data_IF_123605301631
#
_entry.id   IF_123605301631
#
_cell.length_a   1.000
_cell.length_b   1.000
_cell.length_c   1.000
_cell.angle_alpha   90.00
_cell.angle_beta   90.00
_cell.angle_gamma   90.00
#
_symmetry.space_group_name_H-M   'P 1'
#
loop_
_entity.id
_entity.type
_entity.pdbx_description
1 polymer ?
#
# COMPACT_ATOMS: atom_id res chain seq x y z
N UNK A 1 2.77 -4.22 42.27
CA UNK A 1 3.07 -3.72 40.84
C UNK A 1 1.68 -4.02 40.34
N UNK A 2 1.01 -3.35 39.99
CA UNK A 2 -0.65 -4.04 39.46
C UNK A 2 -0.64 -4.87 37.66
N UNK A 3 -0.10 -5.59 37.25
CA UNK A 3 0.04 -5.97 35.97
C UNK A 3 -1.20 -5.71 34.90
N UNK A 4 -1.34 -5.00 34.74
CA UNK A 4 -2.72 -4.93 33.66
C UNK A 4 -2.56 -5.92 32.78
N UNK A 5 -3.35 -7.35 32.51
CA UNK A 5 -3.71 -8.12 31.43
C UNK A 5 -4.42 -7.47 30.57
N UNK A 6 -3.86 -7.09 29.47
CA UNK A 6 -5.04 -6.67 28.15
C UNK A 6 -4.96 -7.28 27.40
N UNK A 7 -6.35 -8.50 27.27
CA UNK A 7 -6.94 -9.29 26.74
C UNK A 7 -7.73 -8.82 25.69
N UNK A 8 -8.05 -9.75 24.46
CA UNK A 8 -8.61 -9.58 22.97
C UNK A 8 -9.80 -10.86 23.48
N UNK A 9 -10.58 -10.47 23.17
CA UNK A 9 -11.75 -11.61 22.74
C UNK A 9 -11.68 -11.60 21.56
N UNK A 10 -11.38 -12.73 20.64
CA UNK A 10 -11.55 -12.85 19.02
C UNK A 10 -12.51 -13.94 19.07
N UNK A 11 -13.72 -13.58 18.37
CA UNK A 11 -14.59 -14.60 17.34
C UNK A 11 -14.56 -14.60 16.27
N UNK A 12 -12.91 -15.14 16.24
CA UNK A 12 -12.89 -16.05 15.05
C UNK A 12 -12.68 -17.64 14.71
N UNK A 13 -13.63 -18.13 14.01
CA UNK A 13 -13.01 -19.95 13.33
C UNK A 13 -11.41 -19.55 12.89
N UNK A 14 -10.90 -20.68 13.92
CA UNK A 14 -9.46 -20.85 13.16
C UNK A 14 -9.13 -20.96 11.89
N UNK A 15 -10.47 -21.79 11.37
CA UNK A 15 -10.65 -21.90 10.04
C UNK A 15 -10.22 -21.37 9.08
N UNK A 16 -11.32 -19.48 9.04
CA UNK A 16 -11.30 -18.86 8.22
C UNK A 16 -10.56 -17.25 9.01
N UNK A 17 -9.65 -17.78 9.42
CA UNK A 17 -8.30 -16.95 9.98
C UNK A 17 -7.76 -16.54 9.13
N UNK A 18 -7.71 -15.29 8.67
CA UNK A 18 -6.74 -14.83 7.30
C UNK A 18 -4.82 -15.22 7.86
N UNK A 19 -3.95 -15.03 6.95
CA UNK A 19 -2.98 -15.80 7.66
C UNK A 19 -1.67 -14.87 6.51
N UNK A 20 -0.36 -14.25 7.12
CA UNK A 20 0.36 -13.71 6.18
C UNK A 20 1.22 -14.67 6.08
N UNK A 21 1.60 -14.43 4.90
CA UNK A 21 2.64 -15.63 4.32
C UNK A 21 3.87 -15.26 4.09
N UNK A 22 3.80 -13.99 3.75
CA UNK A 22 5.20 -13.00 3.22
C UNK A 22 5.13 -11.70 4.13
N UNK A 23 6.05 -11.38 4.70
CA UNK A 23 6.28 -9.75 5.15
C UNK A 23 8.00 -9.37 4.84
N UNK A 24 7.66 -8.43 3.68
CA UNK A 24 8.94 -7.82 3.51
C UNK A 24 9.04 -6.34 4.00
N UNK A 25 9.99 -5.66 4.07
CA UNK A 25 10.27 -4.35 3.87
C UNK A 25 11.72 -3.61 4.58
N UNK A 26 11.38 -2.33 3.97
CA UNK A 26 12.46 -1.89 4.27
C UNK A 26 12.59 -0.18 4.65
N UNK A 27 13.42 0.89 5.11
CA UNK A 27 13.47 1.84 5.02
C UNK A 27 14.86 2.42 4.15
N UNK A 28 14.23 3.81 3.58
CA UNK A 28 15.58 4.46 3.17
C UNK A 28 14.69 5.84 2.81
N UNK A 29 15.91 6.65 3.29
CA UNK A 29 15.38 8.22 2.67
C UNK A 29 14.24 8.68 3.50
N UNK A 30 13.96 8.58 4.66
CA UNK A 30 12.64 9.20 5.01
C UNK A 30 11.54 7.91 5.01
N UNK A 31 11.62 6.93 4.09
CA UNK A 31 10.22 6.67 3.35
C UNK A 31 10.45 4.85 3.74
N UNK A 32 9.31 4.80 4.14
CA UNK A 32 9.48 3.36 4.51
C UNK A 32 8.22 2.33 3.36
N UNK A 33 8.72 1.34 3.44
CA UNK A 33 8.36 0.53 2.22
C UNK A 33 8.01 -0.76 2.72
N UNK A 34 6.83 -1.44 2.75
CA UNK A 34 6.52 -2.88 2.84
C UNK A 34 5.90 -3.98 1.88
N UNK A 35 6.17 -4.92 1.26
CA UNK A 35 5.36 -5.78 0.94
C UNK A 35 5.03 -7.19 1.64
N UNK A 36 3.53 -7.23 1.81
CA UNK A 36 2.59 -8.13 2.15
C UNK A 36 2.48 -9.05 0.99
N UNK A 37 2.31 -10.46 1.06
CA UNK A 37 1.71 -11.48 0.62
C UNK A 37 0.34 -12.13 1.96
N UNK A 38 -0.71 -12.10 1.91
CA UNK A 38 -1.44 -12.83 2.58
C UNK A 38 -2.23 -13.41 1.93
N UNK A 39 -2.89 -14.70 2.82
CA UNK A 39 -3.63 -15.63 2.20
C UNK A 39 -5.05 -15.30 3.08
N UNK A 40 -6.41 -15.82 2.61
CA UNK A 40 -7.63 -15.33 3.34
C UNK A 40 -8.50 -16.83 2.81
N UNK A 41 -8.43 -18.21 3.09
CA UNK A 41 -8.87 -19.52 3.08
C UNK A 41 -10.64 -19.15 2.56
N UNK A 42 -11.59 -17.57 2.81
CA UNK A 42 -12.34 -17.55 2.15
C UNK A 42 -13.63 -17.40 3.31
N UNK A 43 -14.60 -16.71 3.24
CA UNK A 43 -16.06 -16.69 4.08
C UNK A 43 -16.52 -17.86 4.66
N UNK A 44 -17.30 -17.89 5.40
CA UNK A 44 -18.11 -18.91 5.97
C UNK A 44 -19.27 -19.57 5.40
N UNK A 45 -19.54 -20.61 4.47
CA UNK A 45 -20.48 -20.63 3.94
C UNK A 45 -22.05 -20.62 4.70
N UNK A 46 -22.09 -20.88 5.70
CA UNK A 46 -23.19 -20.85 6.76
C UNK A 46 -23.46 -19.80 7.23
N UNK A 47 -22.51 -18.29 7.50
CA UNK A 47 -22.56 -17.13 7.30
C UNK A 47 -23.55 -16.45 6.55
N UNK A 48 -23.18 -17.10 5.15
CA UNK A 48 -23.79 -16.12 3.89
C UNK A 48 -22.64 -15.85 3.20
N UNK A 49 -21.30 -15.87 3.58
CA UNK A 49 -20.22 -15.78 2.87
C UNK A 49 -20.25 -15.81 1.49
N UNK A 50 -19.56 -15.11 1.06
CA UNK A 50 -19.83 -15.03 -0.89
C UNK A 50 -18.84 -16.31 -0.99
N UNK A 51 -18.33 -16.52 -0.46
CA UNK A 51 -17.11 -17.97 -1.03
C UNK A 51 -15.63 -17.84 -1.60
N UNK A 52 -15.44 -16.28 -1.22
CA UNK A 52 -14.38 -15.52 -2.08
C UNK A 52 -13.68 -14.88 -0.63
N UNK A 53 -12.25 -15.28 -0.66
CA UNK A 53 -10.91 -14.28 -0.29
C UNK A 53 -11.78 -13.24 0.17
N UNK A 54 -11.24 -12.42 1.19
CA UNK A 54 -11.97 -11.45 1.69
C UNK A 54 -11.35 -10.28 2.47
N UNK A 55 -10.02 -10.46 2.38
CA UNK A 55 -9.36 -9.49 3.36
C UNK A 55 -9.89 -7.79 2.69
N UNK A 56 -10.41 -7.65 3.88
CA UNK A 56 -11.09 -6.25 3.65
C UNK A 56 -10.05 -4.96 4.05
N UNK A 57 -9.12 -5.07 4.97
CA UNK A 57 -8.23 -4.47 5.60
C UNK A 57 -6.71 -4.73 5.96
N UNK A 58 -5.56 -3.74 5.96
CA UNK A 58 -4.76 -3.80 6.74
C UNK A 58 -4.30 -3.04 7.70
N UNK A 59 -3.84 -3.05 8.81
CA UNK A 59 -2.91 -2.02 9.83
C UNK A 59 -1.51 -1.98 9.80
N UNK A 60 -0.80 -1.13 9.59
CA UNK A 60 0.93 -0.76 9.59
C UNK A 60 1.09 0.26 10.26
N UNK A 61 1.52 -0.43 11.34
CA UNK A 61 3.17 0.55 11.80
C UNK A 61 4.58 0.19 11.37
N UNK A 62 5.09 1.22 12.47
CA UNK A 62 6.54 1.13 12.51
C UNK A 62 6.74 0.91 14.02
N UNK A 63 7.72 -0.20 14.18
CA UNK A 63 7.38 -0.33 15.80
C UNK A 63 9.16 -0.98 15.97
N UNK A 64 9.70 -0.70 17.33
CA UNK A 64 10.40 -1.29 18.27
C UNK A 64 10.91 -2.64 18.22
N UNK A 65 10.38 -3.88 17.27
CA UNK A 65 10.66 -4.90 17.40
C UNK A 65 10.06 -5.47 18.67
N UNK A 66 9.71 -4.72 19.52
CA UNK A 66 8.93 -5.39 20.71
C UNK A 66 7.32 -4.44 20.85
N UNK A 67 6.93 -4.43 19.89
CA UNK A 67 5.37 -3.87 19.57
C UNK A 67 5.00 -2.81 20.30
N UNK A 68 6.31 -1.86 20.32
CA UNK A 68 5.83 -0.70 20.83
C UNK A 68 5.90 0.33 19.59
N UNK A 69 4.87 1.59 18.83
CA UNK A 69 5.05 1.88 18.09
C UNK A 69 6.52 3.06 18.18
N UNK A 70 6.71 3.02 17.06
CA UNK A 70 8.61 4.27 17.35
C UNK A 70 7.96 5.47 16.08
N UNK A 71 6.94 5.36 16.15
CA UNK A 71 6.03 7.07 15.17
C UNK A 71 6.15 7.63 16.59
N UNK A 72 5.97 8.84 16.42
CA UNK A 72 5.74 9.82 17.98
C UNK A 72 4.51 9.90 18.12
N UNK A 73 4.17 10.11 19.61
CA UNK A 73 2.76 10.15 19.86
C UNK A 73 2.09 11.44 19.13
N UNK A 74 1.25 10.86 18.17
CA UNK A 74 0.64 12.47 17.58
C UNK A 74 0.00 12.14 15.93
N UNK A 75 1.50 11.69 15.92
CA UNK A 75 1.66 10.77 14.42
C UNK A 75 1.07 8.95 14.14
N UNK A 76 0.29 8.75 14.97
CA UNK A 76 0.07 7.66 14.81
C UNK A 76 -0.93 6.53 14.22
N UNK A 77 0.01 6.90 12.35
CA UNK A 77 -0.69 6.45 11.80
C UNK A 77 -0.69 4.94 11.72
N UNK A 78 -1.66 4.20 12.26
CA UNK A 78 -1.94 2.98 11.74
C UNK A 78 -2.37 3.57 10.05
N UNK A 79 -1.55 2.82 9.26
CA UNK A 79 -2.16 3.12 7.96
C UNK A 79 -3.74 2.00 8.05
N UNK A 80 -4.69 2.54 7.90
CA UNK A 80 -5.46 1.55 7.40
C UNK A 80 -6.03 1.38 6.10
N UNK A 81 -5.31 0.81 5.18
CA UNK A 81 -5.51 0.59 3.61
C UNK A 81 -6.97 -0.47 3.87
N UNK A 82 -7.86 0.17 2.87
CA UNK A 82 -8.78 -0.63 2.58
C UNK A 82 -8.41 -1.06 0.87
N UNK A 83 -8.95 -2.16 1.11
CA UNK A 83 -8.34 -3.72 -0.49
C UNK A 83 -9.49 -3.55 -1.08
N UNK A 84 -10.93 -2.83 -0.52
CA UNK A 84 -11.99 -2.93 -1.55
C UNK A 84 -12.56 -3.61 -2.60
N UNK A 85 -13.63 -3.33 -2.88
CA UNK A 85 -14.66 -4.63 -3.84
C UNK A 85 -13.64 -4.80 -5.57
N UNK A 86 -12.98 -4.27 -5.40
CA UNK A 86 -11.96 -3.95 -6.95
C UNK A 86 -11.56 -5.16 -7.07
N UNK A 87 -11.40 -6.25 -5.86
CA UNK A 87 -11.17 -7.45 -5.91
C UNK A 87 -11.32 -8.67 -6.20
N UNK A 88 -12.94 -8.77 -7.12
CA UNK A 88 -14.03 -9.21 -7.20
C UNK A 88 -14.05 -9.33 -8.88
N UNK A 89 -13.36 -8.03 -9.90
CA UNK A 89 -14.04 -8.28 -11.35
C UNK A 89 -13.03 -9.20 -11.74
N UNK A 90 -13.95 -9.72 -13.05
CA UNK A 90 -13.25 -11.18 -13.44
C UNK A 90 -11.81 -10.12 -14.42
N UNK A 91 -10.37 -10.78 -14.17
CA UNK A 91 -8.98 -9.65 -14.80
C UNK A 91 -8.84 -8.80 -13.40
N UNK A 92 -9.09 -9.06 -12.39
CA UNK A 92 -8.64 -8.34 -10.93
C UNK A 92 -7.33 -9.24 -10.91
N UNK A 93 -6.39 -8.79 -10.18
CA UNK A 93 -5.03 -9.08 -10.00
C UNK A 93 -5.13 -10.42 -8.09
N UNK A 94 -6.09 -10.53 -7.70
CA UNK A 94 -6.32 -11.51 -7.04
C UNK A 94 -7.26 -12.88 -7.32
N UNK A 95 -7.12 -13.02 -8.83
CA UNK A 95 -7.71 -14.67 -8.84
C UNK A 95 -6.29 -15.37 -9.14
N UNK A 96 -5.58 -15.53 -8.15
CA UNK A 96 -4.73 -16.24 -7.08
C UNK A 96 -6.13 -16.69 -6.55
N UNK A 97 -6.47 -17.72 -6.68
CA UNK A 97 -7.61 -18.43 -5.43
C UNK A 97 -6.93 -18.14 -4.19
N UNK A 98 -7.28 -17.23 -3.17
CA UNK A 98 -7.06 -17.37 -1.88
C UNK A 98 -5.61 -15.91 -1.17
N UNK A 99 -5.43 -15.63 -2.55
CA UNK A 99 -3.99 -14.54 -1.89
C UNK A 99 -4.28 -13.28 -2.29
N UNK A 100 -3.69 -12.01 -1.37
CA UNK A 100 -3.56 -11.13 -1.86
C UNK A 100 -2.06 -10.46 -1.77
N UNK A 101 -1.58 -9.56 -2.66
CA UNK A 101 -0.77 -9.05 -2.02
C UNK A 101 -0.54 -7.60 -2.29
N UNK A 102 0.25 -7.00 -1.25
CA UNK A 102 0.12 -5.20 -0.59
C UNK A 102 1.16 -4.86 -1.01
N UNK A 103 1.63 -3.79 -1.74
CA UNK A 103 2.77 -2.90 -1.74
C UNK A 103 2.21 -1.59 -0.93
N UNK A 104 2.65 -1.23 0.05
CA UNK A 104 2.77 0.12 0.36
C UNK A 104 3.68 1.03 0.85
N UNK A 105 3.59 2.54 0.98
CA UNK A 105 4.68 3.71 1.04
C UNK A 105 4.70 4.38 2.43
N UNK A 106 4.99 4.54 3.15
CA UNK A 106 4.97 5.49 4.25
C UNK A 106 6.04 6.55 4.33
N UNK A 107 6.39 7.43 3.87
CA UNK A 107 7.16 8.39 3.91
C UNK A 107 6.79 9.18 5.74
N UNK A 108 8.06 8.97 6.38
CA UNK A 108 8.30 9.28 7.75
C UNK A 108 9.37 10.27 7.88
N UNK A 109 9.10 11.21 8.96
CA UNK A 109 10.37 12.24 9.19
C UNK A 109 11.11 11.56 10.08
N UNK A 110 11.95 10.79 9.85
CA UNK A 110 12.82 9.95 10.23
C UNK A 110 13.94 10.10 9.74
N UNK A 111 15.32 9.99 10.14
CA UNK A 111 16.81 9.63 9.52
C UNK A 111 16.84 8.47 9.69
N UNK A 112 17.57 7.74 8.54
CA UNK A 112 17.76 6.27 8.28
C UNK A 112 18.68 5.34 9.50
N UNK A 113 19.29 5.98 10.12
CA UNK A 113 20.01 5.67 11.41
C UNK A 113 19.09 5.82 12.48
N UNK A 114 18.12 6.13 13.03
CA UNK A 114 16.73 6.02 13.50
C UNK A 114 16.33 4.92 13.42
N UNK A 115 15.71 4.53 11.91
CA UNK A 115 15.18 3.34 11.38
C UNK A 115 15.57 1.74 11.85
N UNK A 116 17.39 1.98 11.74
CA UNK A 116 17.89 0.87 11.43
C UNK A 116 18.04 -0.24 12.84
N UNK A 117 17.01 -0.08 13.56
CA UNK A 117 16.50 -0.96 14.82
C UNK A 117 14.65 -1.19 15.19
N UNK A 118 14.40 -1.01 13.84
CA UNK A 118 12.88 -1.13 13.63
C UNK A 118 12.32 -1.95 13.12
N UNK A 119 10.54 -2.15 13.09
CA UNK A 119 10.33 -3.55 12.53
C UNK A 119 8.93 -2.92 11.77
N UNK A 120 8.56 -3.07 10.94
CA UNK A 120 7.12 -3.33 10.09
C UNK A 120 6.67 -4.31 10.82
N UNK A 121 4.99 -3.59 11.30
CA UNK A 121 4.45 -4.54 11.87
C UNK A 121 2.87 -4.04 11.41
N UNK A 122 2.42 -5.54 11.00
CA UNK A 122 1.18 -5.54 10.37
C UNK A 122 0.12 -6.40 10.72
N UNK A 123 -0.66 -6.35 10.84
CA UNK A 123 -2.19 -7.03 11.02
C UNK A 123 -3.22 -6.74 9.98
N UNK A 124 -3.88 -8.10 9.14
CA UNK A 124 -4.99 -8.17 8.49
C UNK A 124 -6.05 -8.38 8.73
N UNK A 125 -7.26 -7.88 8.49
CA UNK A 125 -9.17 -8.09 8.79
C UNK A 125 -9.34 -8.63 7.60
N UNK A 126 -10.39 -9.30 7.67
CA UNK A 126 -11.17 -9.77 6.68
C UNK A 126 -12.50 -9.15 6.70
N UNK A 127 -13.21 -9.26 6.18
CA UNK A 127 -14.65 -9.00 5.90
C UNK A 127 -15.87 -9.24 7.33
N UNK A 128 -15.58 -10.59 7.67
CA UNK A 128 -16.01 -11.46 8.47
C UNK A 128 -15.71 -10.79 9.83
N UNK A 129 -14.22 -9.89 9.78
CA UNK A 129 -13.53 -9.28 11.10
C UNK A 129 -12.60 -10.08 11.66
N UNK A 130 -12.47 -11.92 10.97
CA UNK A 130 -11.25 -12.06 11.90
C UNK A 130 -10.06 -11.63 10.92
N UNK A 131 -9.04 -11.95 11.96
CA UNK A 131 -8.26 -11.28 11.82
C UNK A 131 -6.66 -12.31 12.43
N UNK A 132 -5.31 -12.39 11.88
CA UNK A 132 -3.79 -12.34 12.09
C UNK A 132 -3.84 -11.77 13.84
N UNK A 133 -2.69 -12.11 14.15
CA UNK A 133 -1.74 -11.44 15.22
C UNK A 133 -1.09 -10.28 14.68
N UNK A 134 -0.52 -9.57 15.07
CA UNK A 134 0.18 -8.75 14.39
C UNK A 134 1.71 -9.56 14.38
N UNK A 135 2.07 -8.95 12.66
CA UNK A 135 3.48 -9.95 12.85
C UNK A 135 4.16 -8.55 12.62
N UNK A 136 5.65 -8.76 13.03
CA UNK A 136 6.44 -8.26 12.77
C UNK A 136 8.15 -8.39 12.05
N UNK A 137 8.60 -7.45 11.39
CA UNK A 137 9.56 -7.99 10.07
C UNK A 137 11.07 -6.88 10.43
N UNK A 138 11.59 -6.97 10.41
CA UNK A 138 12.74 -6.11 10.49
C UNK A 138 12.91 -5.27 9.25
N UNK A 139 13.20 -3.71 9.17
CA UNK A 139 12.99 -2.65 8.18
C UNK A 139 14.41 -3.06 7.89
N UNK A 140 15.61 -3.23 8.84
CA UNK A 140 16.81 -2.76 8.32
C UNK A 140 16.94 -4.25 8.03
N UNK A 141 17.45 -5.05 6.69
CA UNK A 141 18.22 -5.84 6.11
C UNK A 141 17.53 -6.53 4.71
N UNK A 142 16.91 -6.04 3.93
CA UNK A 142 16.40 -6.54 2.44
C UNK A 142 17.86 -6.86 2.10
N UNK A 143 18.48 -8.48 1.67
CA UNK A 143 19.23 -8.52 1.41
C UNK A 143 19.15 -8.59 -0.35
N UNK A 144 19.85 -7.74 -1.05
CA UNK A 144 19.55 -7.84 -2.77
C UNK A 144 19.71 -6.67 -2.90
N UNK A 145 19.43 -6.45 -4.21
CA UNK A 145 19.64 -5.06 -5.29
C UNK A 145 17.80 -4.48 -5.48
N UNK A 146 17.84 -3.06 -4.91
CA UNK A 146 16.40 -2.86 -5.67
C UNK A 146 16.13 -3.00 -6.93
N UNK A 147 15.25 -2.61 -6.86
CA UNK A 147 14.11 -2.84 -8.70
C UNK A 147 14.74 -1.17 -9.38
N UNK A 148 14.89 -1.46 -10.71
CA UNK A 148 15.71 -0.48 -11.30
C UNK A 148 14.83 0.08 -11.96
N UNK A 149 14.31 1.81 -11.95
CA UNK A 149 13.19 1.79 -12.43
C UNK A 149 14.43 3.15 -13.85
N UNK A 150 13.79 2.34 -15.33
CA UNK A 150 14.59 2.75 -16.39
C UNK A 150 13.84 4.11 -16.86
N UNK A 151 12.83 3.86 -16.67
CA UNK A 151 11.70 4.84 -17.78
C UNK A 151 10.45 5.27 -16.78
N UNK A 152 10.06 6.29 -16.50
CA UNK A 152 9.01 6.80 -15.64
C UNK A 152 8.23 7.46 -16.25
N UNK A 153 6.82 7.60 -17.15
CA UNK A 153 6.20 8.94 -17.47
C UNK A 153 4.65 8.84 -17.13
N UNK A 154 4.20 9.83 -16.11
CA UNK A 154 2.84 10.41 -16.25
C UNK A 154 2.65 11.43 -17.33
N UNK A 155 1.28 10.91 -18.31
CA UNK A 155 0.89 11.86 -18.85
C UNK A 155 -0.85 11.88 -19.15
N UNK A 156 -1.34 12.80 -19.44
CA UNK A 156 -2.71 13.34 -19.42
C UNK A 156 -3.43 13.16 -20.55
N UNK A 157 -4.25 12.07 -20.92
CA UNK A 157 -5.04 12.25 -22.25
C UNK A 157 -6.63 12.54 -22.03
N UNK A 158 -7.07 13.05 -23.04
CA UNK A 158 -8.36 13.93 -22.93
C UNK A 158 -9.54 13.34 -24.19
N UNK A 159 -10.22 13.52 -24.27
CA UNK A 159 -11.60 13.44 -25.07
C UNK A 159 -12.76 13.44 -24.74
N UNK A 160 -13.74 14.10 -25.89
CA UNK A 160 -14.75 14.55 -24.77
C UNK A 160 -15.56 13.73 -24.38
N UNK A 161 -15.39 12.68 -24.49
CA UNK A 161 -16.13 11.62 -23.31
C UNK A 161 -15.35 11.23 -22.08
N UNK A 162 -14.63 11.21 -22.22
CA UNK A 162 -13.65 10.70 -20.82
C UNK A 162 -11.97 11.76 -21.19
N UNK A 163 -11.65 12.12 -19.60
CA UNK A 163 -10.01 12.38 -19.34
C UNK A 163 -9.45 10.99 -18.79
N UNK A 164 -7.66 10.61 -18.58
CA UNK A 164 -7.39 9.92 -17.94
C UNK A 164 -6.04 10.67 -17.91
N UNK A 165 -5.57 10.05 -16.80
CA UNK A 165 -3.64 10.42 -16.52
C UNK A 165 -3.54 8.59 -16.47
N UNK A 166 -2.24 8.49 -17.25
CA UNK A 166 -1.97 7.41 -17.91
C UNK A 166 -0.45 7.49 -17.45
N UNK A 167 0.01 6.06 -17.23
CA UNK A 167 1.19 5.77 -16.89
C UNK A 167 2.11 4.64 -17.53
N UNK A 168 3.32 5.32 -18.09
CA UNK A 168 4.33 4.24 -18.63
C UNK A 168 5.27 4.04 -17.90
N UNK A 169 5.56 2.85 -17.15
CA UNK A 169 6.82 2.33 -16.15
C UNK A 169 7.48 1.18 -17.17
N UNK A 170 8.82 1.50 -17.34
CA UNK A 170 9.86 0.24 -17.29
C UNK A 170 10.70 0.00 -15.86
N UNK A 171 10.39 -1.15 -15.70
CA UNK A 171 11.14 -1.27 -14.30
C UNK A 171 11.93 -2.59 -14.59
N UNK A 172 12.95 -3.09 -13.94
CA UNK A 172 13.06 -4.40 -14.05
C UNK A 172 13.60 -4.98 -12.77
N UNK A 173 13.83 -5.93 -12.17
CA UNK A 173 14.23 -6.47 -11.23
C UNK A 173 15.93 -7.40 -11.08
N UNK A 174 17.41 -7.00 -11.02
CA UNK A 174 18.68 -7.46 -10.28
C UNK A 174 18.46 -9.09 -10.32
N UNK A 175 17.03 -9.32 -8.73
CA UNK A 175 17.33 -10.07 -7.92
C UNK A 175 16.30 -11.09 -8.94
N UNK A 176 15.30 -10.19 -9.43
CA UNK A 176 14.09 -11.70 -10.32
C UNK A 176 12.91 -11.42 -9.11
N UNK A 177 12.92 -10.95 -8.47
CA UNK A 177 11.81 -11.29 -7.43
C UNK A 177 11.19 -9.57 -7.20
N UNK A 178 10.93 -9.18 -8.56
CA UNK A 178 9.65 -8.10 -8.47
C UNK A 178 8.36 -8.48 -8.38
N UNK A 179 8.18 -7.44 -7.33
CA UNK A 179 6.45 -7.69 -6.48
C UNK A 179 5.69 -6.71 -7.51
N UNK A 180 6.10 -5.48 -7.61
CA UNK A 180 5.08 -4.54 -8.20
C UNK A 180 5.45 -3.33 -7.84
N UNK A 181 4.62 -2.25 -8.54
CA UNK A 181 4.63 -0.96 -8.71
C UNK A 181 3.54 0.08 -7.90
N UNK A 182 3.34 0.86 -7.38
CA UNK A 182 2.99 1.76 -6.22
C UNK A 182 2.87 3.67 -6.94
N UNK A 183 2.02 4.31 -7.15
CA UNK A 183 2.18 5.30 -7.40
C UNK A 183 1.24 6.07 -6.38
N UNK A 184 2.10 7.57 -6.09
CA UNK A 184 1.37 8.36 -5.13
C UNK A 184 1.60 10.21 -5.71
N UNK A 185 0.28 10.64 -5.62
CA UNK A 185 0.61 11.55 -6.16
C UNK A 185 1.12 13.02 -4.92
N UNK A 186 1.56 14.18 -5.50
CA UNK A 186 1.59 15.06 -4.52
C UNK A 186 0.73 16.22 -5.15
N UNK A 187 -0.11 16.81 -4.37
CA UNK A 187 -0.88 17.41 -4.40
C UNK A 187 -0.37 19.36 -4.28
N UNK A 188 -1.64 20.28 -4.96
CA UNK A 188 -1.22 21.52 -3.94
C UNK A 188 -2.19 21.69 -2.63
N UNK A 189 -1.34 22.31 -2.01
CA UNK A 189 -2.11 23.10 -0.69
C UNK A 189 -3.71 23.57 -1.09
N UNK A 190 -4.46 22.75 -0.13
CA UNK A 190 -5.96 22.82 0.13
C UNK A 190 -6.66 22.46 -1.31
N UNK A 191 -6.38 21.20 -1.56
CA UNK A 191 -6.83 20.21 -2.61
C UNK A 191 -7.95 19.21 -1.95
N UNK A 192 -7.37 18.73 -0.62
CA UNK A 192 -8.36 17.95 0.32
C UNK A 192 -8.65 18.23 1.09
N UNK A 193 -8.38 19.18 1.15
CA UNK A 193 -8.56 19.90 2.87
C UNK A 193 -8.58 21.60 2.84
N UNK A 194 -8.80 21.91 3.88
CA UNK A 194 -8.28 23.44 4.48
C UNK A 194 -6.82 23.37 4.29
N UNK A 195 -6.10 24.80 3.31
CA UNK A 195 -5.31 25.20 3.53
C UNK A 195 -4.52 25.18 5.05
N UNK A 196 -2.93 24.62 4.75
CA UNK A 196 -2.13 24.30 6.12
C UNK A 196 -0.75 25.10 5.55
N UNK A 197 -0.44 25.47 4.63
CA UNK A 197 0.71 25.78 4.04
C UNK A 197 1.72 24.64 3.79
N UNK A 198 1.40 23.21 3.29
CA UNK A 198 1.96 22.18 3.24
C UNK A 198 1.30 21.60 1.80
N UNK A 199 2.37 21.04 0.79
CA UNK A 199 1.58 20.46 -0.33
C UNK A 199 1.14 19.29 0.37
N UNK A 200 -0.80 18.78 -0.02
CA UNK A 200 -1.42 17.87 0.22
C UNK A 200 -0.75 16.98 -0.73
N UNK A 201 -0.86 15.81 0.23
CA UNK A 201 -0.27 14.26 -0.05
C UNK A 201 -1.21 13.07 -0.19
N UNK A 202 -1.91 13.05 -1.55
CA UNK A 202 -2.99 11.79 -1.80
C UNK A 202 -2.24 10.35 -2.42
N UNK A 203 -2.88 9.44 -1.52
CA UNK A 203 -2.15 8.21 -2.56
C UNK A 203 -3.26 7.89 -3.52
N UNK A 204 -2.87 6.95 -4.47
CA UNK A 204 -4.33 6.94 -5.50
C UNK A 204 -3.87 5.50 -5.96
N UNK A 205 -4.65 4.14 -5.10
CA UNK A 205 -4.49 3.15 -4.95
C UNK A 205 -3.77 2.39 -4.38
N UNK A 206 -4.38 1.80 -2.77
CA UNK A 206 -3.98 1.81 -1.72
C UNK A 206 -3.18 0.01 -1.90
N UNK A 207 -3.12 -0.13 -3.39
CA UNK A 207 -2.75 -1.33 -3.98
C UNK A 207 -1.82 -1.42 -4.99
N UNK A 208 -0.50 -1.65 -4.49
CA UNK A 208 0.47 -1.70 -5.69
C UNK A 208 -0.05 -2.72 -6.36
N UNK A 209 0.56 -2.22 -7.77
CA UNK A 209 0.02 -3.45 -9.00
C UNK A 209 1.07 -4.79 -9.05
N UNK A 210 1.10 -5.58 -9.65
CA UNK A 210 2.12 -6.76 -9.57
C UNK A 210 2.67 -6.77 -10.66
N UNK A 211 3.44 -6.83 -11.10
CA UNK A 211 5.20 -6.24 -11.74
C UNK A 211 5.04 -4.99 -12.23
N UNK A 212 5.25 -4.47 -13.68
CA UNK A 212 5.43 -3.07 -14.27
C UNK A 212 4.36 -2.35 -14.86
N UNK A 213 3.02 -3.29 -14.70
CA UNK A 213 1.79 -2.29 -15.21
C UNK A 213 1.48 -1.61 -13.93
N UNK A 214 1.23 -0.68 -14.21
CA UNK A 214 0.14 0.70 -13.39
C UNK A 214 -1.14 1.02 -14.20
N UNK A 215 -1.86 1.30 -13.22
CA UNK A 215 -3.61 1.02 -13.62
C UNK A 215 -3.82 2.67 -14.10
N UNK A 216 -3.85 2.52 -15.14
CA UNK A 216 -4.85 4.20 -15.52
C UNK A 216 -5.88 4.65 -14.88
N UNK A 217 -5.44 5.84 -14.09
CA UNK A 217 -6.93 7.04 -13.71
C UNK A 217 -7.40 7.93 -14.58
N UNK A 218 -8.82 6.71 -14.31
CA UNK A 218 -9.56 7.89 -15.02
C UNK A 218 -9.97 9.12 -14.23
N UNK A 219 -9.97 9.97 -14.76
CA UNK A 219 -10.16 11.50 -14.33
C UNK A 219 -11.44 12.00 -14.41
N UNK A 220 -12.15 12.06 -15.66
CA UNK A 220 -13.59 12.11 -15.79
C UNK A 220 -13.93 11.88 -16.97
N UNK A 221 -15.61 12.06 -16.74
CA UNK A 221 -16.57 11.06 -17.92
C UNK A 221 -17.48 12.08 -17.68
N UNK A 222 -18.64 11.68 -18.91
CA UNK A 222 -20.17 12.61 -18.39
C UNK A 222 -20.98 12.51 -17.28
N UNK A 223 -20.40 11.56 -16.50
CA UNK A 223 -21.31 11.16 -15.67
C UNK A 223 -20.50 11.10 -14.23
N UNK A 224 -19.20 10.98 -14.12
CA UNK A 224 -17.88 10.95 -13.04
C UNK A 224 -17.22 11.74 -13.09
N UNK A 225 -16.40 12.62 -12.25
CA UNK A 225 -15.32 13.04 -11.98
C UNK A 225 -14.23 12.76 -11.10
N UNK A 226 -13.18 13.13 -10.55
CA UNK A 226 -12.64 12.44 -9.76
C UNK A 226 -12.49 14.11 -8.46
N UNK A 227 -12.38 13.96 -7.45
CA UNK A 227 -12.13 15.02 -6.50
C UNK A 227 -11.41 16.34 -6.64
N UNK A 228 -10.41 15.82 -7.61
CA UNK A 228 -9.18 16.41 -7.96
C UNK A 228 -9.19 16.40 -9.58
N UNK A 229 -8.34 17.75 -9.84
CA UNK A 229 -8.17 17.30 -11.32
C UNK A 229 -6.42 17.36 -11.73
N UNK A 230 -6.21 17.59 -12.90
CA UNK A 230 -4.64 17.68 -13.51
C UNK A 230 -4.16 18.64 -12.99
N UNK A 231 -4.48 19.74 -13.00
CA UNK A 231 -3.97 21.06 -12.08
C UNK A 231 -3.63 21.48 -10.89
N UNK A 232 -4.52 20.33 -10.09
CA UNK A 232 -3.78 20.34 -8.91
C UNK A 232 -3.17 19.41 -8.37
N UNK A 233 -2.19 18.36 -9.74
CA UNK A 233 -1.11 17.82 -9.05
C UNK A 233 -0.15 18.71 -9.25
N UNK A 234 1.11 18.71 -8.42
CA UNK A 234 2.31 18.99 -8.27
C UNK A 234 3.69 18.03 -8.78
N UNK A 235 3.35 16.41 -8.96
CA UNK A 235 4.08 15.64 -8.46
C UNK A 235 3.23 14.51 -8.82
N UNK A 236 3.76 13.30 -9.68
CA UNK A 236 3.63 11.89 -9.42
C UNK A 236 4.80 11.10 -9.10
N UNK A 237 5.02 10.29 -7.93
CA UNK A 237 6.32 9.57 -7.79
C UNK A 237 5.76 7.70 -8.11
N UNK A 238 6.68 7.39 -8.88
CA UNK A 238 6.52 5.96 -8.67
C UNK A 238 7.37 5.09 -7.79
N UNK A 239 6.69 4.01 -6.99
CA UNK A 239 7.86 2.93 -6.60
C UNK A 239 7.77 1.57 -6.58
N UNK A 240 8.92 1.34 -7.36
CA UNK A 240 9.00 -0.17 -7.93
C UNK A 240 9.81 -1.12 -6.78
N UNK A 241 9.00 -1.94 -6.37
CA UNK A 241 9.47 -2.49 -5.12
C UNK A 241 9.50 -4.39 -5.47
N UNK A 242 10.30 -4.87 -4.38
CA UNK A 242 10.68 -6.95 -4.90
C UNK A 242 10.35 -6.91 -3.54
N UNK A 243 10.02 -8.12 -4.00
CA UNK A 243 9.39 -9.25 -2.68
C UNK A 243 9.64 -9.13 -1.05
N UNK A 244 11.18 -8.74 -1.41
CA UNK A 244 12.15 -8.41 0.20
C UNK A 244 11.26 -7.34 0.88
N UNK A 245 11.07 -5.94 0.27
CA UNK A 245 10.77 -4.57 0.19
C UNK A 245 11.74 -3.79 -0.09
N UNK A 246 12.32 -4.11 -1.53
CA UNK A 246 13.83 -3.03 -1.60
C UNK A 246 12.43 -2.21 -2.46
N UNK A 247 12.92 -1.04 -2.71
CA UNK A 247 12.43 -0.50 -3.30
C UNK A 247 13.07 0.48 -4.16
N UNK A 248 12.86 1.73 -5.85
CA UNK A 248 13.41 2.60 -6.13
C UNK A 248 12.26 3.61 -6.60
N UNK A 249 12.64 5.00 -6.40
CA UNK A 249 11.69 6.02 -6.18
C UNK A 249 12.22 6.40 -7.70
N UNK A 250 10.98 6.92 -8.60
CA UNK A 250 10.99 7.76 -9.40
C UNK A 250 10.10 9.34 -9.40
N UNK A 251 10.33 10.26 -9.61
CA UNK A 251 9.07 10.97 -9.13
C UNK A 251 9.44 12.02 -10.68
N UNK A 252 8.03 12.13 -10.94
CA UNK A 252 7.87 13.08 -11.85
C UNK A 252 7.08 13.80 -11.97
N UNK A 253 8.04 15.74 -11.79
CA UNK A 253 7.41 16.81 -11.33
C UNK A 253 6.42 17.48 -13.00
N UNK A 254 6.41 16.92 -14.05
CA UNK A 254 5.85 17.25 -14.91
C UNK A 254 4.37 16.54 -15.82
N UNK A 255 3.65 16.15 -14.61
CA UNK A 255 2.84 14.78 -15.21
C UNK A 255 1.85 15.91 -16.61
N UNK A 256 1.90 16.39 -16.78
CA UNK A 256 0.96 17.49 -17.72
C UNK A 256 1.92 17.38 -19.15
N UNK A 257 3.04 16.97 -19.69
CA UNK A 257 3.87 16.91 -20.77
C UNK A 257 3.19 15.72 -21.71
#
# INVERSE_FOLDING_TARGET
>A
RATIVTFRVRCSDERYTPSILHLGGTFRDGTSVFFLEASDPGSNPLLGGSGFPDIDRYQWNLTDCAGNSALRAGSGFTEVGFLGRNLASPGSRSAGADTVRVVMVLSVDMPDAEAQGLCTSVRIEDREGNTTDFVEAPIAGATGSPPVITTFNAFYTESLAASWLQFALNASDPDGDFAGAFVRFTFKDGTFGSPDGQPDLGSYGVQGFEGNTIQDLLMRTQTFEQAFTIDDLTAVTVYAVDRKGNFSIRVDNDPVR
#
